data_IF_091954536937
#
_entry.id   IF_091954536937
#
_cell.length_a   1.000
_cell.length_b   1.000
_cell.length_c   1.000
_cell.angle_alpha   90.00
_cell.angle_beta   90.00
_cell.angle_gamma   90.00
#
_symmetry.space_group_name_H-M   'P 1'
#
loop_
_entity.id
_entity.type
_entity.pdbx_description
1 polymer ?
#
# COMPACT_ATOMS: atom_id res chain seq x y z
N UNK A 1 -4.88 -31.05 4.83
CA UNK A 1 -4.14 -29.41 5.18
C UNK A 1 -4.20 -28.77 3.54
N UNK A 2 -4.49 -27.14 3.55
CA UNK A 2 -4.60 -26.88 2.52
C UNK A 2 -3.25 -26.40 1.91
N UNK A 3 -2.59 -26.53 0.60
CA UNK A 3 -1.48 -26.58 0.28
C UNK A 3 -1.46 -25.28 0.03
N UNK A 4 -0.89 -24.49 0.83
CA UNK A 4 -0.75 -22.92 0.71
C UNK A 4 0.82 -22.98 -0.23
N UNK A 5 0.19 -22.94 -1.93
CA UNK A 5 1.34 -22.71 -2.68
C UNK A 5 1.60 -21.26 -2.86
N UNK A 6 2.37 -20.35 -2.32
CA UNK A 6 2.76 -19.04 -2.83
C UNK A 6 3.54 -18.92 -4.04
N UNK A 7 3.78 -17.96 -4.92
CA UNK A 7 4.10 -17.39 -6.26
C UNK A 7 4.92 -16.39 -5.75
N UNK A 8 6.06 -16.71 -5.86
CA UNK A 8 6.78 -15.27 -5.35
C UNK A 8 6.86 -14.38 -6.85
N UNK A 9 6.86 -14.84 -8.08
CA UNK A 9 6.06 -14.08 -9.20
C UNK A 9 4.96 -13.47 -8.90
N UNK A 10 3.77 -14.08 -8.79
CA UNK A 10 2.27 -13.18 -8.67
C UNK A 10 2.53 -11.61 -7.39
N UNK A 11 3.11 -12.50 -6.37
CA UNK A 11 3.58 -11.69 -5.33
C UNK A 11 4.32 -10.52 -5.32
N UNK A 12 5.14 -10.43 -6.40
CA UNK A 12 5.92 -9.20 -6.59
C UNK A 12 4.86 -8.34 -7.52
N UNK A 13 4.61 -9.50 -8.43
CA UNK A 13 3.44 -8.11 -9.54
C UNK A 13 2.47 -7.53 -8.59
N UNK A 14 1.70 -8.54 -7.71
CA UNK A 14 0.81 -7.49 -6.89
C UNK A 14 1.37 -6.05 -6.03
N UNK A 15 2.49 -6.79 -5.42
CA UNK A 15 3.56 -5.63 -4.71
C UNK A 15 3.38 -4.38 -5.77
N UNK A 16 3.80 -4.51 -7.02
CA UNK A 16 4.05 -3.75 -7.92
C UNK A 16 2.84 -2.87 -8.31
N UNK A 17 2.15 -3.78 -8.32
CA UNK A 17 0.55 -2.61 -8.49
C UNK A 17 0.21 -2.31 -7.55
N UNK A 18 0.28 -2.12 -6.07
CA UNK A 18 0.02 -1.47 -5.12
C UNK A 18 1.16 -0.40 -4.88
N UNK A 19 2.44 -0.24 -5.64
CA UNK A 19 3.71 0.57 -5.70
C UNK A 19 2.91 1.95 -6.46
N UNK A 20 1.95 1.58 -7.52
CA UNK A 20 1.64 2.23 -8.43
C UNK A 20 0.62 3.24 -7.79
N UNK A 21 0.18 2.77 -6.43
CA UNK A 21 -0.90 3.84 -5.98
C UNK A 21 0.04 4.87 -5.42
N UNK A 22 -0.42 6.23 -6.21
CA UNK A 22 0.17 7.32 -5.58
C UNK A 22 -0.87 8.42 -5.26
N UNK A 23 -0.44 9.02 -4.08
CA UNK A 23 -0.85 10.07 -3.55
C UNK A 23 -0.77 11.51 -4.05
N UNK A 24 -0.41 12.33 -4.79
CA UNK A 24 0.62 13.08 -5.22
C UNK A 24 1.02 14.35 -3.69
N UNK A 25 1.99 14.29 -3.48
CA UNK A 25 2.34 15.07 -2.11
C UNK A 25 2.72 16.25 -2.09
N UNK A 26 2.45 17.35 -3.26
CA UNK A 26 2.64 18.26 -2.93
C UNK A 26 1.32 19.26 -3.27
N UNK A 27 0.01 19.06 -3.80
CA UNK A 27 -1.16 19.79 -3.88
C UNK A 27 -1.50 19.77 -2.35
N UNK A 28 -2.09 21.69 -2.53
CA UNK A 28 -2.66 22.11 -1.36
C UNK A 28 -3.58 22.67 -2.22
N UNK A 29 -4.51 22.86 -0.96
CA UNK A 29 -6.04 23.56 -1.75
C UNK A 29 -6.02 24.85 -1.16
N UNK A 30 -5.53 25.99 -2.32
CA UNK A 30 -5.18 27.19 -2.23
C UNK A 30 -6.72 27.89 -2.52
N UNK A 31 -7.17 28.92 -1.80
CA UNK A 31 -8.51 29.79 -2.88
C UNK A 31 -7.81 31.30 -2.61
N UNK A 32 -7.79 31.73 -3.66
CA UNK A 32 -7.52 33.06 -3.78
C UNK A 32 -7.50 33.73 -3.20
N UNK A 33 -8.68 34.65 -3.58
CA UNK A 33 -8.92 35.93 -2.67
C UNK A 33 -10.66 35.49 -1.88
N UNK A 34 -10.49 34.50 -1.92
CA UNK A 34 -12.29 34.08 -1.68
C UNK A 34 -12.05 34.34 0.07
N UNK A 35 -13.01 34.91 0.35
CA UNK A 35 -13.80 35.18 1.79
C UNK A 35 -15.08 34.91 2.48
N UNK A 36 -15.39 33.68 1.31
CA UNK A 36 -16.74 32.97 1.97
C UNK A 36 -16.29 31.89 3.00
N UNK A 37 -16.25 32.29 4.13
CA UNK A 37 -16.05 31.35 4.99
C UNK A 37 -16.83 29.50 4.51
N UNK A 38 -17.17 29.45 3.99
CA UNK A 38 -17.55 27.94 3.52
C UNK A 38 -16.74 27.53 2.63
N UNK A 39 -15.47 28.01 1.72
CA UNK A 39 -15.06 27.89 1.14
C UNK A 39 -13.76 28.03 1.59
N UNK A 40 -13.39 28.84 2.42
CA UNK A 40 -12.56 28.42 3.71
C UNK A 40 -12.65 27.35 4.39
N UNK A 41 -13.47 27.03 5.22
CA UNK A 41 -13.95 25.60 5.99
C UNK A 41 -13.49 24.01 4.94
N UNK A 42 -13.75 24.48 3.86
CA UNK A 42 -13.83 23.22 2.78
C UNK A 42 -12.24 23.58 2.43
N UNK A 43 -11.39 24.36 2.11
CA UNK A 43 -9.96 24.28 2.02
C UNK A 43 -9.41 24.21 3.19
N UNK A 44 -9.84 24.19 4.58
CA UNK A 44 -8.88 23.62 5.44
C UNK A 44 -9.20 22.12 5.73
N UNK A 45 -10.24 21.49 5.43
CA UNK A 45 -10.55 20.64 5.44
C UNK A 45 -10.02 19.39 4.58
N UNK A 46 -10.22 19.83 3.42
CA UNK A 46 -9.53 19.28 2.52
C UNK A 46 -7.54 19.47 2.69
N UNK A 47 -7.45 20.42 2.97
CA UNK A 47 -5.67 20.60 3.27
C UNK A 47 -5.19 19.59 4.90
N UNK A 48 -6.37 19.10 5.63
CA UNK A 48 -5.97 18.36 6.74
C UNK A 48 -6.50 16.74 6.20
N UNK A 49 -7.37 16.46 5.10
CA UNK A 49 -7.29 15.31 4.70
C UNK A 49 -6.14 14.74 3.87
N UNK A 50 -5.91 16.21 2.65
CA UNK A 50 -4.75 15.29 1.86
C UNK A 50 -3.48 14.14 2.85
N UNK A 51 -2.69 14.98 3.78
CA UNK A 51 -1.59 14.32 4.45
C UNK A 51 -2.32 12.71 5.22
N UNK A 52 -3.59 12.79 5.29
CA UNK A 52 -4.48 11.11 5.83
C UNK A 52 -4.20 9.96 4.75
N UNK A 53 -4.75 10.61 3.46
CA UNK A 53 -4.37 9.82 2.18
C UNK A 53 -2.87 9.54 1.80
N UNK A 54 -1.85 10.45 1.72
CA UNK A 54 -0.79 9.94 1.99
C UNK A 54 -0.32 8.83 2.30
N UNK A 55 -0.87 9.26 4.09
CA UNK A 55 -0.30 8.16 5.22
C UNK A 55 -0.95 6.73 4.93
N UNK A 56 -2.52 6.65 4.48
CA UNK A 56 -2.97 5.80 4.05
C UNK A 56 -2.04 4.92 2.90
N UNK A 57 -2.05 5.45 1.58
CA UNK A 57 -1.47 4.63 0.28
C UNK A 57 0.29 4.63 0.89
N UNK A 58 0.69 5.28 2.07
CA UNK A 58 1.99 4.70 2.33
C UNK A 58 2.11 3.31 3.28
N UNK A 59 1.27 3.28 4.13
CA UNK A 59 0.28 1.85 4.88
C UNK A 59 0.22 0.90 3.76
N UNK A 60 -0.58 1.58 2.67
CA UNK A 60 -1.07 0.49 2.27
C UNK A 60 0.06 -0.21 1.64
N UNK A 61 1.13 0.18 0.71
CA UNK A 61 2.53 -0.08 0.22
C UNK A 61 3.30 -1.29 1.20
N UNK A 62 4.09 -0.59 2.59
CA UNK A 62 4.09 -0.91 3.31
C UNK A 62 3.90 -2.49 3.71
N UNK A 63 2.14 -2.60 3.40
CA UNK A 63 2.16 -4.24 3.48
C UNK A 63 1.81 -4.45 2.45
N UNK A 64 1.92 -4.61 1.45
CA UNK A 64 2.08 -4.77 0.22
C UNK A 64 3.68 -5.27 -0.20
N UNK A 65 4.60 -4.93 0.18
CA UNK A 65 5.99 -5.29 0.92
C UNK A 65 6.56 -6.19 1.13
N UNK A 66 5.18 -6.68 2.24
CA UNK A 66 5.77 -8.21 3.09
C UNK A 66 5.03 -9.45 1.83
N UNK A 67 4.32 -9.38 0.86
CA UNK A 67 3.40 -10.26 0.24
C UNK A 67 4.74 -10.87 -0.07
N UNK A 68 5.97 -10.55 -0.98
CA UNK A 68 7.18 -11.44 -1.61
C UNK A 68 7.76 -12.07 -0.56
N UNK A 69 7.70 -11.21 0.98
CA UNK A 69 8.52 -12.18 2.05
C UNK A 69 7.82 -13.06 2.79
N UNK A 70 6.23 -13.13 2.71
CA UNK A 70 5.76 -14.24 3.25
C UNK A 70 5.80 -15.34 1.93
N UNK A 71 6.09 -14.73 0.62
CA UNK A 71 5.81 -15.96 -0.42
C UNK A 71 6.73 -16.53 -0.36
N UNK A 72 8.41 -15.84 -0.01
CA UNK A 72 10.07 -16.83 -0.19
C UNK A 72 9.70 -17.56 1.57
N UNK A 73 8.87 -17.18 2.41
CA UNK A 73 8.67 -17.97 3.63
C UNK A 73 8.73 -19.21 3.52
N UNK A 74 6.93 -19.22 2.77
CA UNK A 74 5.90 -20.64 2.64
C UNK A 74 6.96 -21.29 1.44
N UNK A 75 7.51 -20.79 0.14
CA UNK A 75 8.35 -21.53 -0.27
C UNK A 75 9.44 -21.90 0.25
N UNK A 76 10.60 -21.55 1.14
CA UNK A 76 11.30 -22.49 1.81
C UNK A 76 11.05 -23.21 2.54
N UNK A 77 9.79 -23.19 3.55
CA UNK A 77 8.72 -24.18 4.54
C UNK A 77 8.40 -25.32 3.32
N UNK A 78 7.86 -25.53 2.56
CA UNK A 78 7.41 -26.53 1.46
C UNK A 78 8.89 -26.67 0.71
N UNK A 79 9.88 -26.35 0.66
CA UNK A 79 11.23 -27.39 0.32
C UNK A 79 11.86 -27.78 1.22
N UNK A 80 11.40 -27.54 1.98
CA UNK A 80 12.26 -28.26 3.57
C UNK A 80 11.32 -29.29 3.98
N UNK A 81 10.06 -29.30 3.75
CA UNK A 81 9.13 -30.54 3.83
C UNK A 81 8.72 -31.22 2.91
N UNK A 82 9.44 -30.88 1.34
CA UNK A 82 9.31 -31.50 0.60
C UNK A 82 10.94 -32.99 0.62
N UNK A 83 11.56 -32.52 1.64
CA UNK A 83 12.65 -33.47 1.15
C UNK A 83 12.86 -34.25 3.05
N UNK A 84 12.32 -33.61 3.46
CA UNK A 84 12.09 -34.72 4.76
C UNK A 84 10.83 -35.86 5.18
N UNK A 85 10.49 -36.12 3.90
CA UNK A 85 9.83 -37.36 3.96
C UNK A 85 10.19 -38.20 2.95
N UNK A 86 11.78 -38.64 2.92
CA UNK A 86 12.81 -39.89 2.49
C UNK A 86 12.78 -40.70 3.69
#
# INVERSE_FOLDING_TARGET
MVKIASDLGATTQAASHVAKIQADSGQSVSLGQSNISGMERGAKVANQLLPTLQRLSESIKKHADKFPQLARVIESRDATTRFGGM
#
